data_IF_654049436283
#
_entry.id   IF_654049436283
#
_cell.length_a   1.000
_cell.length_b   1.000
_cell.length_c   1.000
_cell.angle_alpha   90.00
_cell.angle_beta   90.00
_cell.angle_gamma   90.00
#
_symmetry.space_group_name_H-M   'P 1'
#
loop_
_entity.id
_entity.type
_entity.pdbx_description
1 polymer ?
#
# COMPACT_ATOMS: atom_id res chain seq x y z
N UNK A 1 3.19 8.29 29.19
CA UNK A 1 2.80 10.19 28.67
C UNK A 1 4.04 10.92 28.39
N UNK A 2 4.39 10.93 26.97
CA UNK A 2 5.58 11.25 26.04
C UNK A 2 5.18 11.03 24.90
N UNK A 3 4.67 11.98 24.16
CA UNK A 3 4.33 12.46 23.09
C UNK A 3 5.38 12.93 22.19
N UNK A 4 5.92 11.96 21.25
CA UNK A 4 7.12 11.85 20.53
C UNK A 4 6.40 13.49 19.69
N UNK A 5 6.83 14.42 19.75
CA UNK A 5 6.64 15.53 18.92
C UNK A 5 7.46 15.27 17.46
N UNK A 6 6.69 14.25 17.01
CA UNK A 6 7.33 14.37 15.18
C UNK A 6 6.56 15.87 14.78
N UNK A 7 7.65 16.64 14.56
CA UNK A 7 8.14 17.61 13.72
C UNK A 7 7.61 17.49 12.21
N UNK A 8 6.11 18.21 12.34
CA UNK A 8 5.44 18.09 10.84
C UNK A 8 6.17 18.10 10.00
N UNK A 9 6.48 17.69 9.16
CA UNK A 9 7.62 18.70 7.61
C UNK A 9 6.74 19.55 7.46
N UNK A 10 6.98 21.03 7.06
CA UNK A 10 6.09 21.43 6.29
C UNK A 10 6.73 21.34 5.02
N UNK A 11 5.65 20.68 4.16
CA UNK A 11 6.12 21.31 2.93
C UNK A 11 6.09 20.05 1.79
N UNK A 12 4.75 19.56 1.15
CA UNK A 12 4.59 19.34 0.05
C UNK A 12 5.70 18.94 -0.85
N UNK A 13 6.29 17.72 -1.08
CA UNK A 13 7.24 16.65 -2.03
C UNK A 13 7.09 15.20 -1.01
N UNK A 14 8.41 15.20 -1.41
CA UNK A 14 8.92 13.78 -0.49
C UNK A 14 9.52 14.13 0.61
N UNK A 15 8.87 13.56 1.50
CA UNK A 15 9.46 13.55 2.92
C UNK A 15 9.93 11.89 3.45
N UNK A 16 11.26 12.36 4.26
CA UNK A 16 11.21 10.87 4.99
C UNK A 16 10.75 11.14 6.86
N UNK A 17 10.12 9.81 7.24
CA UNK A 17 9.21 9.90 7.85
C UNK A 17 9.90 8.39 9.17
N UNK A 18 9.48 8.35 10.28
CA UNK A 18 9.98 7.68 11.11
C UNK A 18 8.73 7.07 12.12
N UNK A 19 8.49 6.10 11.97
CA UNK A 19 8.22 5.00 13.21
C UNK A 19 8.55 3.85 14.33
N UNK A 20 8.73 4.41 15.75
CA UNK A 20 8.82 3.49 16.64
C UNK A 20 7.80 2.46 16.68
N UNK A 21 8.31 0.92 16.60
CA UNK A 21 7.26 0.09 16.99
C UNK A 21 6.97 -0.67 18.27
N UNK A 22 6.15 -0.63 18.92
CA UNK A 22 6.33 -0.92 20.81
C UNK A 22 6.43 -2.01 21.13
N UNK A 23 6.03 -2.78 20.26
CA UNK A 23 5.75 -4.34 20.39
C UNK A 23 6.36 -5.07 19.20
N UNK A 24 7.39 -4.89 18.89
CA UNK A 24 8.21 -5.43 17.81
C UNK A 24 9.30 -5.95 18.48
N UNK A 25 8.79 -7.84 17.93
CA UNK A 25 9.55 -8.81 17.95
C UNK A 25 11.31 -8.95 17.52
N UNK A 26 11.79 -7.83 17.41
CA UNK A 26 12.97 -8.21 16.60
C UNK A 26 14.22 -8.32 17.81
N UNK A 27 14.96 -9.13 16.74
CA UNK A 27 16.31 -9.58 17.38
C UNK A 27 17.21 -8.46 17.82
N UNK A 28 17.12 -7.22 17.50
CA UNK A 28 17.51 -6.16 17.75
C UNK A 28 16.82 -4.82 17.59
N UNK A 29 17.33 -4.06 19.01
CA UNK A 29 16.36 -2.97 18.98
C UNK A 29 15.97 -1.73 18.26
N UNK A 30 17.34 -1.89 17.45
CA UNK A 30 17.07 -0.84 15.87
C UNK A 30 16.22 -1.19 15.00
N UNK A 31 15.88 -2.10 14.90
CA UNK A 31 14.49 -3.12 13.67
C UNK A 31 13.19 -2.51 14.64
N UNK A 32 13.24 -1.88 15.36
CA UNK A 32 11.99 -1.30 16.03
C UNK A 32 11.30 -0.09 15.18
N UNK A 33 13.11 0.88 14.78
CA UNK A 33 12.60 2.10 14.12
C UNK A 33 12.81 2.28 12.88
N UNK A 34 11.40 1.86 12.38
CA UNK A 34 11.50 2.14 11.16
C UNK A 34 11.15 3.59 10.31
N UNK A 35 11.73 3.53 9.06
CA UNK A 35 11.83 4.56 8.07
C UNK A 35 10.97 4.39 6.78
N UNK A 36 9.87 5.55 6.55
CA UNK A 36 9.41 5.47 5.35
C UNK A 36 9.38 6.51 4.06
N UNK A 37 9.17 6.69 3.16
CA UNK A 37 9.36 8.17 2.33
C UNK A 37 7.64 8.14 2.24
N UNK A 38 7.16 9.55 2.46
CA UNK A 38 6.05 9.85 2.15
C UNK A 38 6.03 10.58 0.85
N UNK A 39 5.38 10.70 0.04
CA UNK A 39 5.04 11.69 -1.08
C UNK A 39 3.72 12.18 -1.05
N UNK A 40 3.36 13.59 -1.15
CA UNK A 40 2.56 14.37 -1.43
C UNK A 40 2.35 14.53 -3.30
N UNK A 41 0.92 13.94 -3.81
CA UNK A 41 0.45 15.16 -5.46
C UNK A 41 0.48 16.07 -5.44
N UNK A 42 1.18 17.08 -6.18
CA UNK A 42 1.05 18.17 -6.73
C UNK A 42 -0.02 18.67 -6.74
N UNK A 43 -1.62 17.64 -6.46
CA UNK A 43 -3.00 18.59 -6.26
C UNK A 43 -2.78 19.06 -4.82
N UNK A 44 -2.16 18.51 -4.22
CA UNK A 44 -2.26 18.76 -2.35
C UNK A 44 -1.25 19.38 -2.17
N UNK A 45 -0.65 20.83 -3.35
CA UNK A 45 0.42 21.40 -2.91
C UNK A 45 0.02 22.48 -3.31
N UNK A 46 -0.13 23.68 -2.45
CA UNK A 46 -0.33 24.98 -2.66
C UNK A 46 0.79 25.73 -2.48
N UNK A 47 1.50 26.97 -3.17
CA UNK A 47 2.32 27.80 -2.76
C UNK A 47 1.44 28.89 -2.05
N UNK A 48 2.31 29.22 -0.90
CA UNK A 48 1.98 30.80 -0.22
C UNK A 48 2.24 31.62 -1.05
N UNK A 49 2.06 33.08 -0.49
CA UNK A 49 1.95 33.87 -1.30
C UNK A 49 3.77 34.33 -0.92
N UNK A 50 4.58 33.88 0.13
CA UNK A 50 6.40 34.10 0.22
C UNK A 50 6.68 33.08 -1.08
N UNK A 51 6.02 32.34 -1.48
CA UNK A 51 6.88 31.27 -2.36
C UNK A 51 7.42 29.82 -1.42
N UNK A 52 6.56 29.49 -0.43
CA UNK A 52 6.43 28.26 0.04
C UNK A 52 5.56 27.76 -0.22
N UNK A 53 5.78 26.05 -0.75
CA UNK A 53 4.89 25.26 -0.96
C UNK A 53 4.43 24.74 0.46
N UNK A 54 2.72 24.50 0.81
CA UNK A 54 2.33 24.04 1.24
C UNK A 54 1.25 22.83 1.22
N UNK A 55 0.91 21.82 2.24
CA UNK A 55 0.20 21.23 2.32
C UNK A 55 -1.17 22.26 2.05
N UNK A 56 -2.00 21.71 0.99
CA UNK A 56 -3.72 22.13 1.02
C UNK A 56 -4.31 21.77 2.42
N UNK A 57 -4.41 22.30 3.86
CA UNK A 57 -4.72 22.35 4.70
C UNK A 57 -6.57 21.81 4.49
N UNK A 58 -7.21 20.66 4.45
CA UNK A 58 -8.50 20.47 4.32
C UNK A 58 -9.59 21.04 5.37
N UNK A 59 -10.49 21.20 5.34
CA UNK A 59 -11.57 21.65 6.34
C UNK A 59 -11.69 21.24 7.09
N UNK A 60 -11.01 19.92 7.50
CA UNK A 60 -11.24 19.16 9.11
C UNK A 60 -10.10 19.66 9.56
N UNK A 61 -8.53 20.17 9.01
CA UNK A 61 -7.55 20.92 9.74
C UNK A 61 -7.48 21.79 10.46
N UNK A 62 -8.37 22.25 10.26
CA UNK A 62 -8.79 23.21 10.69
C UNK A 62 -9.50 23.38 12.31
N UNK A 63 -8.58 23.33 13.19
CA UNK A 63 -8.63 22.99 15.20
C UNK A 63 -9.63 24.16 15.29
N UNK A 64 -10.37 23.62 16.24
CA UNK A 64 -11.31 24.43 16.77
C UNK A 64 -11.71 25.12 17.43
N UNK A 65 -10.32 26.10 17.39
CA UNK A 65 -10.31 27.61 17.87
C UNK A 65 -11.35 28.60 16.60
N UNK A 66 -11.26 28.00 15.89
CA UNK A 66 -11.59 28.83 14.75
C UNK A 66 -13.71 28.73 14.76
N UNK A 67 -13.76 27.77 15.37
CA UNK A 67 -15.57 27.71 15.93
C UNK A 67 -16.18 28.78 16.98
N UNK A 68 -14.94 29.42 17.95
CA UNK A 68 -15.46 30.37 19.06
C UNK A 68 -15.58 31.85 17.87
N UNK A 69 -16.12 31.91 16.98
CA UNK A 69 -17.19 33.22 16.37
C UNK A 69 -18.65 33.30 17.07
N UNK A 70 -18.85 34.41 17.92
CA UNK A 70 -19.69 34.10 19.17
C UNK A 70 -21.08 34.41 18.70
N UNK A 71 -22.28 33.70 19.03
CA UNK A 71 -23.59 34.39 19.07
C UNK A 71 -23.81 35.12 19.88
N UNK A 72 -23.34 36.94 19.71
CA UNK A 72 -23.79 37.81 19.90
C UNK A 72 -23.93 38.71 18.82
N UNK A 73 -25.58 39.38 18.56
CA UNK A 73 -25.63 39.85 17.65
C UNK A 73 -25.36 41.30 17.26
N UNK A 74 -24.52 41.80 16.37
CA UNK A 74 -24.04 43.08 16.01
C UNK A 74 -23.94 43.36 14.61
N UNK A 75 -24.57 43.77 13.55
CA UNK A 75 -23.94 44.06 12.78
C UNK A 75 -22.49 44.36 12.57
N UNK A 76 -22.38 43.89 11.76
CA UNK A 76 -20.80 44.47 10.46
C UNK A 76 -19.64 43.90 10.18
N UNK A 77 -19.79 43.23 9.43
CA UNK A 77 -18.74 42.19 8.72
C UNK A 77 -18.10 43.18 7.51
N UNK A 78 -17.24 43.59 7.32
CA UNK A 78 -16.37 44.31 5.96
C UNK A 78 -16.58 42.82 4.66
N UNK A 79 -16.78 43.42 3.83
CA UNK A 79 -17.29 42.54 2.75
C UNK A 79 -16.00 41.91 1.87
N UNK A 80 -14.90 41.93 2.84
CA UNK A 80 -13.39 41.84 2.02
C UNK A 80 -12.98 40.47 2.33
N UNK A 81 -13.38 39.22 3.50
CA UNK A 81 -12.31 38.03 3.45
C UNK A 81 -12.82 37.12 2.66
N UNK A 82 -11.94 37.15 1.03
CA UNK A 82 -11.69 36.51 0.29
C UNK A 82 -11.72 35.26 0.91
N UNK A 83 -12.94 34.36 1.09
CA UNK A 83 -13.05 33.40 1.82
C UNK A 83 -11.85 32.46 0.41
N UNK A 84 -11.29 32.20 1.13
CA UNK A 84 -10.18 30.94 0.27
C UNK A 84 -10.88 29.74 -0.06
N UNK A 85 -11.53 29.91 -1.13
CA UNK A 85 -12.21 28.50 -1.43
C UNK A 85 -11.11 27.53 -1.21
N UNK A 86 -11.16 26.13 -0.12
CA UNK A 86 -10.66 25.56 0.56
C UNK A 86 -10.72 24.45 -0.70
N UNK A 87 -9.69 23.79 -1.62
CA UNK A 87 -10.24 23.21 -2.49
C UNK A 87 -10.49 21.53 -1.59
N UNK A 88 -11.54 21.30 -2.19
CA UNK A 88 -11.98 19.93 -1.38
C UNK A 88 -11.72 19.14 -2.33
N UNK A 89 -10.19 18.30 -1.87
CA UNK A 89 -9.67 17.09 -2.93
C UNK A 89 -10.24 15.67 -2.78
N UNK A 90 -11.57 15.67 -1.90
CA UNK A 90 -11.88 14.40 -1.55
C UNK A 90 -11.08 13.47 -0.92
N UNK A 91 -11.24 11.91 -1.23
CA UNK A 91 -10.43 11.49 -1.07
C UNK A 91 -9.45 11.24 -1.84
N UNK A 92 -7.80 10.80 -1.49
CA UNK A 92 -6.78 10.43 -2.12
C UNK A 92 -6.44 8.79 -1.77
N UNK A 93 -6.54 8.03 -2.88
CA UNK A 93 -5.84 7.09 -2.98
C UNK A 93 -4.53 6.85 -2.01
N UNK A 94 -3.86 6.06 -1.07
CA UNK A 94 -3.05 5.80 -0.58
C UNK A 94 -2.54 4.69 -1.36
N UNK A 95 -1.09 4.63 -1.91
CA UNK A 95 -0.66 3.43 -2.80
C UNK A 95 1.02 3.51 -1.95
N UNK A 96 0.87 2.59 -1.68
CA UNK A 96 2.26 1.51 -1.09
C UNK A 96 2.80 0.95 -2.37
N UNK A 97 4.08 1.50 -2.43
CA UNK A 97 5.34 1.12 -3.57
C UNK A 97 6.61 0.45 -2.55
N UNK A 98 6.39 -0.97 -2.57
CA UNK A 98 7.54 -1.71 -2.10
C UNK A 98 8.71 -2.37 -2.39
N UNK A 99 10.14 -2.24 -2.40
CA UNK A 99 10.91 -2.16 -3.21
C UNK A 99 11.27 -3.88 -3.10
N UNK A 100 12.38 -4.25 -4.24
CA UNK A 100 12.91 -5.54 -4.22
C UNK A 100 14.05 -5.63 -3.40
N UNK A 101 14.38 -7.12 -3.23
CA UNK A 101 15.54 -7.27 -2.45
C UNK A 101 16.84 -6.49 -2.77
N UNK A 102 17.68 -5.55 -1.72
CA UNK A 102 18.41 -4.98 -2.51
C UNK A 102 18.84 -4.25 -2.90
N UNK A 103 16.97 -3.58 -3.56
CA UNK A 103 17.15 -2.12 -3.98
C UNK A 103 16.54 -1.55 -2.73
N UNK A 104 16.44 0.03 -2.72
CA UNK A 104 16.06 0.84 -2.22
C UNK A 104 14.80 1.46 -2.17
N UNK A 105 14.42 2.42 -1.81
CA UNK A 105 13.14 2.96 -1.60
C UNK A 105 13.64 4.44 -2.57
N UNK A 106 14.24 4.49 -3.17
CA UNK A 106 14.24 5.74 -4.13
C UNK A 106 14.51 5.07 -5.31
N UNK A 107 14.54 3.66 -5.79
CA UNK A 107 14.08 3.03 -6.83
C UNK A 107 13.00 3.14 -6.95
N UNK A 108 11.89 2.83 -5.88
CA UNK A 108 10.32 3.13 -5.92
C UNK A 108 9.83 4.16 -6.44
N UNK A 109 10.93 5.26 -5.60
CA UNK A 109 10.36 6.89 -5.79
C UNK A 109 10.60 7.00 -7.33
N UNK A 110 11.67 6.60 -7.91
CA UNK A 110 11.74 7.24 -8.90
C UNK A 110 10.98 6.61 -10.28
N UNK A 111 10.54 5.59 -9.91
CA UNK A 111 9.46 4.86 -10.83
C UNK A 111 7.90 5.23 -10.84
N UNK A 112 7.29 5.44 -9.23
CA UNK A 112 6.07 5.91 -8.61
C UNK A 112 6.07 7.14 -8.75
N UNK A 113 6.58 8.44 -8.41
CA UNK A 113 6.32 9.44 -8.50
C UNK A 113 5.55 10.46 -8.96
N UNK A 114 6.10 10.42 -10.15
CA UNK A 114 5.03 10.27 -11.81
C UNK A 114 3.52 9.78 -11.64
N UNK A 115 3.40 8.72 -11.37
CA UNK A 115 2.06 8.17 -11.32
C UNK A 115 1.51 8.79 -10.04
N UNK A 116 1.98 8.75 -9.12
CA UNK A 116 1.44 9.86 -7.58
C UNK A 116 0.88 11.45 -8.02
N UNK A 117 1.74 12.03 -8.84
CA UNK A 117 0.94 13.27 -9.36
C UNK A 117 -0.29 12.94 -10.56
N UNK A 118 0.32 12.20 -11.94
CA UNK A 118 -1.05 11.75 -12.55
C UNK A 118 -2.14 11.25 -12.29
N UNK A 119 -2.05 10.40 -11.22
CA UNK A 119 -3.35 10.08 -10.47
C UNK A 119 -4.48 10.23 -8.97
N UNK A 120 -3.21 11.73 -8.81
CA UNK A 120 -3.68 12.05 -7.52
C UNK A 120 -3.81 11.32 -6.57
N UNK A 121 -2.23 10.55 -6.57
CA UNK A 121 -2.52 9.40 -4.90
C UNK A 121 -1.41 9.69 -4.21
N UNK A 122 -1.39 9.50 -2.88
CA UNK A 122 -0.44 10.43 -1.59
C UNK A 122 0.52 8.58 -2.11
N UNK A 123 1.77 8.70 -2.08
CA UNK A 123 2.88 7.65 -2.21
C UNK A 123 3.32 7.30 -1.14
N UNK A 124 3.31 6.13 -0.54
CA UNK A 124 4.10 6.03 0.58
C UNK A 124 5.67 4.60 -0.06
N UNK A 125 6.49 4.87 0.66
CA UNK A 125 7.44 3.98 -0.19
C UNK A 125 8.39 3.62 1.12
N UNK A 126 7.74 2.28 1.73
CA UNK A 126 8.38 1.78 3.33
C UNK A 126 9.75 1.31 2.67
N UNK A 127 10.87 1.86 3.89
CA UNK A 127 12.38 1.19 3.92
C UNK A 127 12.41 -0.30 4.38
N UNK A 128 12.73 -1.47 3.75
CA UNK A 128 13.12 -2.36 4.41
C UNK A 128 14.51 -2.81 5.15
N UNK A 129 14.54 -3.25 6.07
CA UNK A 129 15.65 -3.33 7.03
C UNK A 129 16.45 -4.58 6.05
N UNK A 130 17.97 -3.81 6.06
CA UNK A 130 18.77 -4.51 5.33
C UNK A 130 18.50 -4.86 3.95
N UNK A 131 17.74 -3.60 3.40
CA UNK A 131 17.37 -3.83 1.67
C UNK A 131 16.17 -5.32 1.66
N UNK A 132 15.65 -5.69 2.66
CA UNK A 132 14.84 -6.48 2.62
C UNK A 132 13.11 -6.58 3.31
N UNK A 133 12.09 -7.29 3.26
CA UNK A 133 11.44 -7.34 3.90
C UNK A 133 11.10 -8.79 3.89
N UNK A 134 10.03 -9.09 5.50
CA UNK A 134 9.49 -10.19 6.02
C UNK A 134 8.67 -11.00 5.11
N UNK A 135 8.94 -11.34 4.12
CA UNK A 135 7.68 -11.47 2.65
C UNK A 135 7.27 -12.79 2.96
N UNK A 136 7.94 -14.03 3.57
CA UNK A 136 6.96 -15.20 3.85
C UNK A 136 8.17 -16.43 3.55
N UNK A 137 8.11 -16.40 1.96
CA UNK A 137 8.83 -17.39 1.21
C UNK A 137 10.02 -16.62 0.66
N UNK A 138 10.25 -15.69 0.76
CA UNK A 138 11.41 -14.31 0.56
C UNK A 138 11.78 -13.38 1.61
N UNK A 139 12.77 -13.41 1.89
CA UNK A 139 14.42 -13.74 1.43
C UNK A 139 15.27 -12.54 2.32
N UNK A 140 16.60 -13.03 2.58
CA UNK A 140 17.35 -12.52 3.53
C UNK A 140 16.86 -11.78 4.94
N UNK A 141 17.58 -10.81 5.62
CA UNK A 141 17.64 -10.55 6.76
C UNK A 141 16.03 -10.39 7.58
N UNK A 142 15.32 -9.53 7.04
CA UNK A 142 13.96 -9.41 7.76
C UNK A 142 13.45 -10.85 7.95
N UNK A 143 13.61 -11.16 6.55
CA UNK A 143 12.39 -13.18 6.58
C UNK A 143 13.62 -13.88 8.39
N UNK A 144 14.40 -13.58 7.96
CA UNK A 144 15.69 -14.39 8.87
C UNK A 144 15.72 -13.93 10.71
N UNK A 145 14.84 -12.44 10.74
CA UNK A 145 15.07 -12.26 11.71
C UNK A 145 13.16 -12.40 12.15
N UNK A 146 12.65 -12.53 11.70
CA UNK A 146 11.13 -12.32 11.88
C UNK A 146 10.90 -11.07 12.02
N UNK A 147 11.26 -9.90 11.30
CA UNK A 147 10.81 -8.67 11.13
C UNK A 147 9.44 -8.65 10.87
N UNK A 148 8.69 -7.66 11.59
CA UNK A 148 7.34 -7.45 11.65
C UNK A 148 7.11 -6.27 10.13
N UNK A 149 6.94 -6.76 9.21
CA UNK A 149 6.86 -5.74 8.34
C UNK A 149 5.40 -5.79 8.38
N UNK A 150 4.65 -6.17 8.50
CA UNK A 150 3.12 -6.09 8.47
C UNK A 150 2.36 -5.18 9.41
N UNK A 151 3.28 -5.54 10.58
CA UNK A 151 2.72 -3.96 11.74
C UNK A 151 2.62 -3.02 11.12
N UNK A 152 4.17 -2.78 11.02
CA UNK A 152 4.90 -1.95 10.03
C UNK A 152 3.59 -1.10 9.29
N UNK A 153 3.56 -1.72 8.08
CA UNK A 153 2.63 -1.08 6.95
C UNK A 153 1.22 -0.26 7.75
N UNK A 154 0.76 -1.34 8.59
CA UNK A 154 -0.59 -1.05 9.48
C UNK A 154 -0.25 0.16 10.60
N UNK A 155 1.27 0.57 10.86
CA UNK A 155 1.23 1.59 11.82
C UNK A 155 0.74 2.70 10.49
N UNK A 156 1.89 2.75 9.21
CA UNK A 156 2.02 3.88 8.64
C UNK A 156 0.43 4.06 7.79
N UNK A 157 -0.64 2.81 7.78
CA UNK A 157 -1.92 3.40 7.55
C UNK A 157 -2.41 4.37 8.46
N UNK A 158 -2.57 3.84 9.70
CA UNK A 158 -3.43 4.20 10.64
C UNK A 158 -2.89 5.55 11.14
N UNK A 159 -1.24 6.13 11.01
CA UNK A 159 -0.83 7.43 11.43
C UNK A 159 -1.40 8.24 10.35
N UNK A 160 -1.26 8.03 9.06
CA UNK A 160 -1.79 8.76 8.09
C UNK A 160 -3.38 8.78 7.90
N UNK A 161 -3.89 8.30 8.12
CA UNK A 161 -5.29 8.19 7.97
C UNK A 161 -6.21 8.86 9.30
N UNK A 162 -5.34 9.33 10.69
CA UNK A 162 -5.61 9.67 11.86
C UNK A 162 -4.98 11.57 11.25
N UNK A 163 -3.67 11.55 10.83
CA UNK A 163 -3.05 12.78 10.09
C UNK A 163 -4.12 13.60 9.10
N UNK A 164 -4.94 12.73 8.16
CA UNK A 164 -4.82 13.58 7.07
C UNK A 164 -6.54 13.31 6.55
N UNK A 165 -7.29 14.08 6.41
CA UNK A 165 -8.99 14.00 6.06
C UNK A 165 -8.98 13.36 4.37
N UNK A 166 -7.96 13.52 3.76
CA UNK A 166 -8.12 13.48 2.69
C UNK A 166 -7.63 11.49 2.52
N UNK A 167 -6.77 10.93 3.31
CA UNK A 167 -6.22 9.61 3.62
C UNK A 167 -7.59 8.74 4.14
N UNK A 168 -8.37 7.46 3.43
CA UNK A 168 -8.87 6.41 4.27
C UNK A 168 -8.17 5.65 4.51
N UNK A 169 -8.33 4.69 5.29
CA UNK A 169 -8.06 3.19 5.86
C UNK A 169 -8.75 2.00 4.24
N UNK A 170 -9.82 2.43 4.08
CA UNK A 170 -10.62 1.99 2.63
C UNK A 170 -10.40 1.85 1.38
N UNK A 171 -9.43 2.73 1.12
CA UNK A 171 -8.30 3.47 0.06
C UNK A 171 -7.16 3.24 -0.23
N UNK A 172 -6.68 2.29 0.68
CA UNK A 172 -5.30 1.80 0.23
C UNK A 172 -5.05 0.67 -0.87
N UNK A 173 -3.68 0.95 -1.34
CA UNK A 173 -3.57 -0.03 -2.74
C UNK A 173 -2.03 -0.19 -1.67
N UNK A 174 -1.54 -1.31 -2.82
CA UNK A 174 -0.08 -1.69 -3.06
C UNK A 174 0.64 -2.28 -4.21
N UNK A 175 1.86 -1.96 -4.18
CA UNK A 175 2.35 -2.44 -6.05
C UNK A 175 3.93 -3.04 -5.39
N UNK A 176 4.22 -4.02 -5.35
CA UNK A 176 5.53 -4.55 -4.87
C UNK A 176 6.21 -5.26 -6.11
N UNK A 177 7.78 -5.00 -6.30
CA UNK A 177 8.70 -5.87 -7.05
C UNK A 177 9.33 -6.73 -5.74
N UNK A 178 9.41 -8.23 -6.48
CA UNK A 178 9.74 -9.41 -6.15
C UNK A 178 9.87 -9.34 -4.42
N UNK A 179 10.82 -9.79 -3.66
CA UNK A 179 10.89 -9.45 -2.36
C UNK A 179 9.46 -8.64 -1.71
N UNK A 180 9.25 -7.44 -2.17
CA UNK A 180 8.02 -6.37 -2.28
C UNK A 180 6.79 -7.12 -2.97
N UNK A 181 7.15 -7.62 -3.67
CA UNK A 181 5.92 -8.65 -4.19
C UNK A 181 5.25 -9.57 -3.38
N UNK A 182 5.77 -10.20 -2.89
CA UNK A 182 5.69 -11.61 -1.94
C UNK A 182 5.22 -10.79 -0.65
N UNK A 183 5.78 -9.64 -0.06
CA UNK A 183 5.45 -8.64 0.87
C UNK A 183 3.75 -8.17 0.86
N UNK A 184 4.00 -7.42 -0.65
CA UNK A 184 2.20 -6.96 -0.75
C UNK A 184 1.36 -8.24 -0.07
N UNK A 185 1.57 -9.29 -1.07
CA UNK A 185 0.95 -9.73 -0.89
C UNK A 185 0.40 -10.82 0.22
N UNK A 186 1.59 -10.75 1.26
CA UNK A 186 1.56 -11.19 2.68
C UNK A 186 0.61 -9.93 3.72
N UNK A 187 0.85 -9.21 3.27
CA UNK A 187 0.16 -7.55 4.16
C UNK A 187 -1.28 -8.03 3.26
N UNK A 188 -1.54 -8.51 1.95
CA UNK A 188 -3.14 -8.39 1.64
C UNK A 188 -4.40 -8.02 2.34
N UNK A 189 -4.58 -8.09 3.22
CA UNK A 189 -5.15 -7.78 4.45
C UNK A 189 -5.68 -6.07 4.32
N UNK A 190 -4.58 -5.37 4.68
CA UNK A 190 -4.33 -4.48 4.74
C UNK A 190 -4.87 -3.44 3.30
N UNK A 191 -4.76 -4.20 2.21
CA UNK A 191 -4.70 -3.16 0.81
C UNK A 191 -6.58 -3.89 0.24
N UNK A 192 -7.09 -2.60 -0.44
CA UNK A 192 -8.30 -2.74 -1.24
C UNK A 192 -7.71 -3.39 -2.56
N UNK A 193 -6.52 -3.25 -3.38
CA UNK A 193 -5.85 -4.38 -3.98
C UNK A 193 -4.54 -4.31 -3.91
N UNK A 194 -4.07 -5.19 -4.52
CA UNK A 194 -2.36 -5.24 -4.75
C UNK A 194 -1.98 -5.64 -5.75
N UNK A 195 -0.97 -5.40 -6.28
CA UNK A 195 0.13 -5.56 -7.30
C UNK A 195 1.21 -6.23 -7.32
N UNK A 196 1.50 -7.79 -6.74
CA UNK A 196 2.47 -8.25 -7.03
C UNK A 196 3.20 -8.39 -8.16
N UNK A 197 4.50 -8.18 -8.55
CA UNK A 197 5.64 -8.23 -9.68
C UNK A 197 6.26 -9.28 -9.14
N UNK A 198 6.53 -10.26 -9.70
CA UNK A 198 7.32 -11.29 -9.78
C UNK A 198 7.82 -11.64 -8.19
N UNK A 199 6.99 -11.96 -7.79
CA UNK A 199 6.80 -12.27 -6.53
C UNK A 199 5.00 -12.84 -5.56
N UNK A 200 4.84 -13.80 -5.28
CA UNK A 200 3.69 -14.46 -5.15
C UNK A 200 3.93 -15.23 -3.75
N UNK A 201 2.55 -15.33 -2.99
CA UNK A 201 2.22 -16.57 -2.51
C UNK A 201 1.12 -17.59 -3.01
N UNK A 202 1.71 -19.01 -2.50
CA UNK A 202 0.83 -20.30 -2.71
C UNK A 202 -0.07 -19.78 -2.16
N UNK A 203 -0.30 -19.21 -0.56
CA UNK A 203 -1.45 -19.60 0.12
C UNK A 203 -1.59 -18.39 0.38
N UNK A 204 -3.34 -17.54 0.15
CA UNK A 204 -3.50 -16.50 1.12
C UNK A 204 -3.36 -16.17 2.20
N UNK A 205 -3.21 -15.36 2.69
CA UNK A 205 -3.78 -15.03 4.54
C UNK A 205 -4.64 -15.81 5.25
N UNK A 206 -5.16 -16.15 6.02
CA UNK A 206 -5.90 -16.55 6.96
C UNK A 206 -7.40 -15.56 6.79
N UNK A 207 -6.90 -14.34 6.96
CA UNK A 207 -7.89 -13.16 7.51
C UNK A 207 -8.57 -12.64 5.90
N UNK A 208 -7.78 -13.04 5.15
CA UNK A 208 -8.59 -12.98 3.85
C UNK A 208 -9.73 -13.89 3.33
N UNK A 209 -9.37 -14.74 4.31
CA UNK A 209 -10.44 -16.15 3.92
C UNK A 209 -12.00 -15.46 4.98
N UNK A 210 -11.99 -14.96 5.63
CA UNK A 210 -12.38 -14.83 7.23
C UNK A 210 -13.59 -14.06 7.00
N UNK A 211 -14.90 -14.51 7.48
CA UNK A 211 -16.07 -13.51 7.62
C UNK A 211 -17.11 -13.14 6.20
N UNK A 212 -18.42 -14.10 5.76
CA UNK A 212 -19.12 -13.49 4.84
C UNK A 212 -20.09 -12.11 5.35
N UNK A 213 -19.73 -11.02 5.05
CA UNK A 213 -20.73 -9.80 4.81
C UNK A 213 -21.71 -10.09 3.78
N UNK A 214 -22.97 -9.72 4.22
CA UNK A 214 -23.62 -9.36 2.91
C UNK A 214 -23.62 -8.21 2.08
N UNK A 215 -23.28 -8.63 0.89
CA UNK A 215 -23.78 -7.62 -0.01
C UNK A 215 -24.71 -7.80 -0.81
N UNK A 216 -25.26 -6.22 -1.30
CA UNK A 216 -26.80 -5.83 -1.98
C UNK A 216 -26.35 -4.88 -2.56
N UNK A 217 -26.93 -5.31 -4.20
CA UNK A 217 -26.95 -4.71 -5.23
C UNK A 217 -28.11 -4.65 -6.05
N UNK A 218 -28.91 -3.62 -5.85
CA UNK A 218 -30.54 -3.49 -6.16
C UNK A 218 -31.94 -4.46 -5.81
N UNK A 219 -31.50 -4.53 -4.17
CA UNK A 219 -32.47 -6.02 -3.84
C UNK A 219 -31.70 -7.27 -3.47
N UNK A 220 -31.15 -7.67 -4.24
CA UNK A 220 -29.69 -9.35 -4.77
C UNK A 220 -29.30 -9.24 -3.51
N UNK A 221 -29.04 -9.80 -2.86
CA UNK A 221 -28.16 -10.11 -1.57
C UNK A 221 -27.37 -11.24 -1.98
N UNK A 222 -26.29 -11.27 -2.01
CA UNK A 222 -25.11 -12.33 -1.75
C UNK A 222 -24.16 -12.09 -0.14
N UNK A 223 -23.65 -13.23 0.20
CA UNK A 223 -22.77 -13.40 1.07
C UNK A 223 -21.86 -13.21 0.19
N UNK A 224 -20.76 -12.41 0.94
CA UNK A 224 -19.46 -12.26 0.02
C UNK A 224 -18.40 -12.32 1.41
N UNK A 225 -16.90 -12.82 0.98
CA UNK A 225 -15.96 -12.59 2.31
C UNK A 225 -15.59 -10.81 2.34
N UNK A 226 -16.00 -10.69 1.14
CA UNK A 226 -15.61 -9.34 0.92
C UNK A 226 -16.34 -8.87 0.62
N UNK A 227 -16.97 -7.92 0.40
CA UNK A 227 -18.10 -7.08 -0.15
C UNK A 227 -17.62 -5.80 -0.96
N UNK A 228 -16.64 -5.43 -0.91
CA UNK A 228 -15.86 -4.47 -1.70
C UNK A 228 -15.14 -5.60 -2.34
N UNK A 229 -15.01 -6.69 -2.60
CA UNK A 229 -13.82 -7.19 -3.53
C UNK A 229 -12.64 -7.12 -2.90
N UNK A 230 -11.77 -7.54 -3.30
CA UNK A 230 -10.18 -6.81 -2.97
C UNK A 230 -9.13 -7.62 -4.24
N UNK A 231 -8.81 -6.24 -5.18
CA UNK A 231 -8.25 -6.62 -6.66
C UNK A 231 -6.97 -6.97 -6.21
N UNK A 232 -6.32 -7.70 -7.74
CA UNK A 232 -5.07 -8.85 -7.44
C UNK A 232 -4.68 -8.38 -9.22
N UNK A 233 -4.14 -7.74 -9.31
CA UNK A 233 -2.79 -7.58 -10.37
C UNK A 233 -1.69 -8.45 -10.41
N UNK A 234 -1.64 -9.41 -11.16
CA UNK A 234 -0.36 -10.44 -11.15
C UNK A 234 0.34 -9.76 -12.46
N UNK A 235 1.35 -9.62 -12.50
CA UNK A 235 2.83 -9.23 -13.13
C UNK A 235 3.75 -10.58 -13.16
N UNK A 236 4.32 -11.15 -14.57
CA UNK A 236 4.84 -11.71 -14.53
C UNK A 236 5.58 -12.69 -15.49
N UNK A 237 7.21 -12.25 -15.88
CA UNK A 237 7.20 -12.71 -17.40
C UNK A 237 7.38 -14.33 -17.74
N UNK A 238 6.97 -14.72 -18.62
CA UNK A 238 6.38 -16.11 -18.71
C UNK A 238 7.65 -17.39 -18.65
N UNK A 239 9.45 -16.42 -18.85
CA UNK A 239 10.47 -16.95 -18.47
C UNK A 239 11.42 -16.47 -17.40
N UNK A 240 10.19 -15.55 -16.56
CA UNK A 240 10.84 -15.72 -15.54
C UNK A 240 12.13 -16.90 -14.45
N UNK A 241 13.41 -16.40 -13.94
CA UNK A 241 14.21 -17.82 -13.64
C UNK A 241 14.01 -17.65 -12.10
N UNK A 242 13.86 -16.11 -11.67
CA UNK A 242 13.86 -15.80 -10.52
C UNK A 242 12.90 -16.41 -9.40
N UNK A 243 11.09 -15.92 -9.98
CA UNK A 243 10.18 -16.18 -9.14
C UNK A 243 9.46 -16.99 -10.74
N UNK A 244 9.52 -18.03 -10.75
CA UNK A 244 9.11 -19.00 -11.61
C UNK A 244 7.31 -18.72 -11.60
N UNK A 245 6.88 -18.88 -12.87
CA UNK A 245 5.68 -18.53 -13.61
C UNK A 245 4.58 -20.10 -13.12
N UNK A 246 5.56 -21.19 -12.90
CA UNK A 246 5.13 -22.24 -12.20
C UNK A 246 5.08 -22.70 -11.06
N UNK A 247 5.77 -21.82 -9.63
CA UNK A 247 5.93 -21.69 -8.62
C UNK A 247 7.40 -22.33 -8.02
N UNK A 248 7.32 -22.00 -7.13
CA UNK A 248 9.15 -21.78 -6.07
C UNK A 248 8.79 -22.72 -5.31
N UNK A 249 9.04 -24.05 -5.29
CA UNK A 249 8.88 -24.96 -4.36
C UNK A 249 10.06 -26.13 -4.06
N UNK A 250 10.19 -26.56 -2.33
CA UNK A 250 10.85 -27.08 -1.79
C UNK A 250 11.45 -28.61 -2.69
N UNK A 251 10.67 -28.73 -3.46
CA UNK A 251 10.90 -29.99 -4.30
C UNK A 251 12.56 -30.05 -4.74
N UNK A 252 13.52 -31.03 -4.59
CA UNK A 252 14.18 -31.06 -5.44
C UNK A 252 14.31 -31.49 -7.01
N UNK A 253 13.07 -32.12 -7.30
CA UNK A 253 13.22 -32.85 -8.89
C UNK A 253 12.67 -31.43 -10.18
N UNK A 254 12.15 -30.09 -8.91
CA UNK A 254 11.43 -29.28 -9.59
C UNK A 254 12.88 -28.43 -10.11
N UNK A 255 12.99 -27.54 -11.49
CA UNK A 255 13.67 -26.12 -11.13
C UNK A 255 13.71 -24.73 -10.05
N UNK A 256 14.24 -24.50 -9.37
CA UNK A 256 14.37 -23.66 -8.52
C UNK A 256 14.24 -22.90 -8.61
N UNK A 257 14.21 -21.65 -8.10
CA UNK A 257 13.89 -20.04 -7.69
C UNK A 257 15.28 -19.90 -7.28
N UNK A 258 15.45 -18.24 -7.47
CA UNK A 258 16.89 -17.77 -6.76
C UNK A 258 16.79 -17.36 -5.18
N UNK A 259 17.43 -17.12 -4.73
CA UNK A 259 17.86 -16.72 -3.32
C UNK A 259 16.79 -17.07 -2.40
N UNK A 260 16.89 -17.92 -2.37
CA UNK A 260 16.42 -19.33 -1.06
C UNK A 260 14.75 -18.91 -1.06
N UNK A 261 13.90 -18.92 -2.41
CA UNK A 261 12.75 -18.48 -2.37
C UNK A 261 12.23 -20.09 -2.72
N UNK A 262 11.04 -20.47 -1.99
CA UNK A 262 10.76 -21.38 -2.02
C UNK A 262 9.73 -21.42 -0.91
N UNK A 263 8.64 -22.34 -1.10
CA UNK A 263 7.43 -22.95 -0.55
C UNK A 263 7.16 -24.61 -0.32
N UNK A 264 5.91 -24.59 0.42
CA UNK A 264 5.97 -25.89 0.83
C UNK A 264 5.86 -26.75 -0.34
N UNK A 265 4.51 -26.05 -0.83
CA UNK A 265 3.67 -25.99 -2.45
C UNK A 265 3.77 -25.56 -3.81
N UNK A 266 3.92 -26.09 -4.69
CA UNK A 266 4.50 -25.85 -6.00
C UNK A 266 2.99 -25.17 -6.24
N UNK A 267 2.61 -23.77 -6.57
CA UNK A 267 1.88 -23.49 -7.20
C UNK A 267 1.97 -22.39 -8.32
N UNK A 268 1.79 -22.60 -9.27
CA UNK A 268 1.35 -21.67 -10.65
C UNK A 268 0.70 -19.98 -10.37
N UNK A 269 1.31 -19.12 -10.81
CA UNK A 269 0.85 -17.76 -10.49
C UNK A 269 -0.77 -18.24 -11.35
N UNK A 270 -0.53 -18.69 -12.37
CA UNK A 270 -1.96 -18.40 -12.61
C UNK A 270 -3.40 -19.14 -11.96
N UNK A 271 -2.66 -20.45 -11.11
CA UNK A 271 -3.91 -20.75 -9.78
C UNK A 271 -3.73 -19.97 -8.85
N UNK A 272 -2.75 -19.06 -8.35
CA UNK A 272 -3.09 -18.43 -7.57
C UNK A 272 -4.21 -17.24 -7.79
N UNK A 273 -3.86 -16.61 -9.10
CA UNK A 273 -4.92 -15.72 -9.40
C UNK A 273 -6.11 -16.29 -9.50
N UNK A 274 -6.06 -17.76 -10.18
CA UNK A 274 -7.55 -18.44 -9.76
C UNK A 274 -8.11 -18.39 -8.46
N UNK A 275 -7.98 -19.22 -7.34
CA UNK A 275 -7.39 -19.29 -5.89
C UNK A 275 -7.80 -17.70 -5.19
N UNK A 276 -7.19 -16.75 -5.60
CA UNK A 276 -7.74 -15.01 -4.84
C UNK A 276 -8.81 -14.97 -5.74
N UNK A 277 -9.75 -15.16 -6.74
CA UNK A 277 -10.88 -14.73 -7.26
C UNK A 277 -11.96 -15.86 -6.28
N UNK A 278 -11.44 -17.26 -5.77
CA UNK A 278 -12.15 -17.83 -5.33
C UNK A 278 -12.84 -17.44 -3.47
N UNK A 279 -11.75 -17.75 -3.25
CA UNK A 279 -11.06 -17.46 -1.67
C UNK A 279 -11.49 -16.26 -1.38
N UNK A 280 -10.88 -15.27 -2.05
CA UNK A 280 -10.87 -13.87 -1.25
C UNK A 280 -12.41 -13.03 -1.51
N UNK A 281 -12.57 -13.23 -3.01
CA UNK A 281 -14.17 -12.62 -3.78
C UNK A 281 -14.79 -13.51 -3.71
N UNK A 282 -14.58 -14.50 -3.15
CA UNK A 282 -15.92 -15.70 -3.75
C UNK A 282 -16.83 -15.49 -4.82
N UNK A 283 -15.97 -15.58 -6.05
CA UNK A 283 -16.41 -15.47 -7.37
C UNK A 283 -16.67 -17.30 -7.41
N UNK A 284 -17.75 -17.46 -8.29
CA UNK A 284 -18.41 -18.85 -8.42
C UNK A 284 -17.41 -19.42 -9.82
N UNK A 285 -17.58 -20.44 -9.58
CA UNK A 285 -17.37 -21.76 -10.38
C UNK A 285 -16.30 -21.24 -11.66
N UNK A 286 -14.53 -21.75 -11.93
CA UNK A 286 -14.12 -21.52 -12.61
C UNK A 286 -14.02 -20.92 -14.10
N UNK A 287 -15.39 -22.01 -14.51
CA UNK A 287 -15.92 -21.67 -15.42
C UNK A 287 -16.27 -20.28 -15.80
N UNK A 288 -16.39 -19.60 -15.03
CA UNK A 288 -16.89 -18.42 -15.30
C UNK A 288 -16.41 -17.19 -14.64
N UNK A 289 -15.17 -17.47 -14.93
CA UNK A 289 -14.17 -16.65 -14.08
C UNK A 289 -14.20 -15.85 -15.71
N UNK A 290 -13.59 -14.82 -15.99
CA UNK A 290 -13.53 -13.94 -17.11
C UNK A 290 -12.10 -13.12 -16.83
N UNK A 291 -10.69 -14.33 -16.76
CA UNK A 291 -10.00 -13.70 -16.55
C UNK A 291 -9.31 -12.91 -17.34
N UNK A 292 -8.63 -11.59 -17.46
CA UNK A 292 -8.70 -10.84 -18.64
C UNK A 292 -6.54 -11.37 -18.63
N UNK A 293 -6.02 -11.38 -19.72
CA UNK A 293 -4.84 -11.64 -19.51
C UNK A 293 -3.91 -11.41 -20.59
N UNK A 294 -2.97 -9.85 -20.44
CA UNK A 294 -2.58 -9.38 -21.51
C UNK A 294 -0.83 -9.52 -21.70
N UNK A 295 -0.54 -10.79 -22.94
CA UNK A 295 0.79 -10.82 -23.09
C UNK A 295 0.96 -9.70 -24.16
N UNK A 296 2.16 -8.78 -23.05
CA UNK A 296 2.85 -8.12 -24.22
C UNK A 296 4.20 -9.07 -24.49
N UNK A 297 4.48 -9.20 -25.98
CA UNK A 297 5.63 -9.90 -26.76
C UNK A 297 6.51 -8.53 -26.46
N UNK A 298 7.27 -8.54 -25.88
CA UNK A 298 8.45 -7.52 -25.87
C UNK A 298 8.97 -7.72 -27.08
N UNK A 299 9.15 -7.54 -28.47
CA UNK A 299 10.29 -7.96 -29.22
C UNK A 299 11.09 -6.92 -28.83
N UNK A 300 11.89 -7.19 -28.55
CA UNK A 300 13.62 -6.70 -28.54
C UNK A 300 14.52 -6.61 -29.55
N UNK A 301 14.11 -5.75 -30.28
CA UNK A 301 15.09 -5.44 -31.73
C UNK A 301 16.18 -5.83 -31.00
N UNK A 302 16.58 -6.44 -32.02
CA UNK A 302 17.58 -7.11 -32.49
C UNK A 302 18.91 -6.26 -32.57
#
# INVERSE_FOLDING_TARGET
>A
MNQTESSAGDGCGLEIRHIELDDCSASNPRDCLREYHLYFPSILCQTDPDGNDGLVKGAADLDASTRSLGSDGATGVPADIETTEFLDVGTLPLVFAVHCFGCSAAVMEGAFVPYANDYNSVLVVPVGIENSFNARHCCGYALEKSIDDVSFFEHIIRDLSGEFSFVREDSVYAVGWSNGGFMVFEAAALFRAISPISGYLSETASELKKEEKVFCVDGVCVKAKNPAGRGLFMHQGTNDKLVRPTGCCSDPDKPKCCCGIEADTCVPSKEVAVRWAIDVNSCLEPSTLSLSHLLRRTEKEV
#
